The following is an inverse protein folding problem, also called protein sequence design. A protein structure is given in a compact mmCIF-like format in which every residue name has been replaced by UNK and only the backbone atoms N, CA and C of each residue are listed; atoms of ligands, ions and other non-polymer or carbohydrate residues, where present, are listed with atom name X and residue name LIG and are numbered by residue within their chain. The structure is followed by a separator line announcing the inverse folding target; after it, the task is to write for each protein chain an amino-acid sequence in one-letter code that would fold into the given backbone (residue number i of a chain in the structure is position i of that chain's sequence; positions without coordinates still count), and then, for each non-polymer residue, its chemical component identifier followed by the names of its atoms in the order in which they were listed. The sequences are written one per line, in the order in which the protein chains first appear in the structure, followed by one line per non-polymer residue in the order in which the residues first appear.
data_IF_063444749106
#
_entry.id   IF_063444749106
#
_cell.length_a   1.000
_cell.length_b   1.000
_cell.length_c   1.000
_cell.angle_alpha   90.00
_cell.angle_beta   90.00
_cell.angle_gamma   90.00
#
_symmetry.space_group_name_H-M   'P 1'
#
loop_
_entity.id
_entity.type
_entity.pdbx_description
1 polymer ?
#
# COMPACT_ATOMS: atom_id res chain seq x y z
N UNK A 1 4.22 -5.09 -2.41
CA UNK A 1 4.04 -4.03 -0.94
C UNK A 1 5.37 -4.94 -0.02
N UNK A 2 5.42 -4.03 1.16
CA UNK A 2 6.64 -4.75 2.15
C UNK A 2 5.93 -5.26 3.78
N UNK A 3 5.92 -6.18 3.96
CA UNK A 3 5.77 -6.82 5.17
C UNK A 3 5.91 -5.92 6.20
N UNK A 4 5.18 -5.79 7.37
CA UNK A 4 5.52 -5.17 8.51
C UNK A 4 5.10 -5.85 9.68
N UNK A 5 6.08 -5.32 10.83
CA UNK A 5 5.60 -6.61 12.02
C UNK A 5 4.37 -6.26 12.36
N UNK A 6 3.67 -6.33 13.34
CA UNK A 6 2.39 -6.29 13.76
C UNK A 6 0.99 -6.70 12.05
N UNK A 7 1.70 -6.87 11.35
CA UNK A 7 0.59 -6.34 10.42
C UNK A 7 0.15 -7.58 9.35
N UNK A 8 0.59 -8.55 9.95
CA UNK A 8 0.28 -10.30 9.17
C UNK A 8 -0.69 -10.48 8.55
N UNK A 9 -1.86 -10.05 8.92
CA UNK A 9 -3.40 -10.45 8.31
C UNK A 9 -3.43 -9.18 7.16
N UNK A 10 -3.14 -8.11 7.68
CA UNK A 10 -3.51 -6.94 6.80
C UNK A 10 -2.54 -7.26 5.51
N UNK A 11 -1.52 -7.31 5.72
CA UNK A 11 -0.49 -7.73 4.34
C UNK A 11 -1.12 -9.07 3.62
N UNK A 12 -1.53 -10.20 4.47
CA UNK A 12 -1.97 -11.46 4.29
C UNK A 12 -3.49 -10.68 2.68
N UNK A 13 -4.30 -9.76 3.67
CA UNK A 13 -5.12 -9.67 2.79
C UNK A 13 -4.89 -8.73 1.38
N UNK A 14 -3.83 -7.95 1.62
CA UNK A 14 -3.32 -6.69 0.38
C UNK A 14 -2.61 -7.55 -0.61
N UNK A 15 -1.75 -8.51 -0.04
CA UNK A 15 -1.40 -10.11 -1.18
C UNK A 15 -2.54 -10.63 -2.10
N UNK A 16 -3.50 -11.17 -0.94
CA UNK A 16 -4.54 -11.59 -1.69
C UNK A 16 -5.23 -11.05 -3.09
N UNK A 17 -5.21 -9.20 -2.21
CA UNK A 17 -5.95 -8.67 -3.28
C UNK A 17 -5.21 -8.15 -4.75
N UNK A 18 -4.14 -8.36 -4.79
CA UNK A 18 -3.47 -7.94 -5.95
C UNK A 18 -3.37 -9.50 -6.65
N UNK A 19 -2.80 -10.72 -5.93
CA UNK A 19 -3.24 -11.31 -6.72
C UNK A 19 -4.39 -12.22 -7.71
N UNK A 20 -5.40 -11.80 -6.66
CA UNK A 20 -6.52 -12.12 -7.21
C UNK A 20 -7.05 -11.09 -8.76
N UNK A 21 -6.24 -9.71 -8.13
CA UNK A 21 -6.45 -8.58 -9.36
C UNK A 21 -5.82 -8.90 -10.76
N UNK A 22 -4.52 -9.74 -10.31
CA UNK A 22 -3.91 -10.29 -11.79
C UNK A 22 -4.48 -11.55 -12.56
N UNK A 23 -4.89 -12.64 -11.54
CA UNK A 23 -5.59 -13.35 -12.14
C UNK A 23 -6.88 -13.12 -13.35
N UNK A 24 -7.57 -11.59 -12.21
CA UNK A 24 -8.68 -11.41 -13.52
C UNK A 24 -8.16 -10.36 -14.72
N UNK A 25 -7.24 -10.08 -14.37
CA UNK A 25 -6.17 -9.43 -15.50
C UNK A 25 -6.14 -10.48 -16.59
N UNK A 26 -5.46 -11.41 -16.63
CA UNK A 26 -5.40 -12.69 -17.26
C UNK A 26 -6.29 -13.10 -17.96
N UNK A 27 -7.46 -13.57 -17.18
CA UNK A 27 -8.58 -14.05 -17.75
C UNK A 27 -8.88 -13.35 -18.73
N UNK A 28 -9.62 -11.80 -18.03
CA UNK A 28 -9.66 -10.25 -19.16
C UNK A 28 -8.96 -10.90 -20.85
N UNK A 29 -8.03 -10.99 -20.69
CA UNK A 29 -6.85 -10.96 -21.65
C UNK A 29 -7.60 -12.05 -22.42
N UNK A 30 -7.53 -13.26 -21.87
CA UNK A 30 -7.10 -14.27 -22.92
C UNK A 30 -8.73 -14.50 -23.88
N UNK A 31 -9.97 -13.99 -22.49
CA UNK A 31 -11.35 -14.16 -22.87
C UNK A 31 -11.04 -12.52 -24.46
N UNK A 32 -10.01 -11.70 -24.34
CA UNK A 32 -10.06 -11.04 -25.36
C UNK A 32 -11.30 -9.76 -25.39
N UNK A 33 -11.41 -9.58 -23.95
CA UNK A 33 -12.22 -8.51 -23.58
C UNK A 33 -11.54 -7.22 -23.72
N UNK A 34 -12.12 -6.08 -24.06
CA UNK A 34 -12.02 -4.73 -23.68
C UNK A 34 -11.81 -4.12 -22.33
N UNK A 35 -12.44 -5.13 -21.11
CA UNK A 35 -11.72 -4.56 -20.26
C UNK A 35 -10.39 -4.49 -19.53
N UNK A 36 -9.68 -3.38 -19.18
CA UNK A 36 -8.91 -3.33 -18.72
C UNK A 36 -8.99 -3.39 -17.05
N UNK A 37 -7.96 -4.10 -16.54
CA UNK A 37 -7.64 -3.71 -14.55
C UNK A 37 -6.49 -3.25 -14.65
N UNK A 38 -6.79 -1.87 -13.69
CA UNK A 38 -5.47 -1.27 -13.31
C UNK A 38 -5.53 -1.83 -11.34
N UNK A 39 -4.75 -2.17 -11.27
CA UNK A 39 -4.25 -2.50 -9.69
C UNK A 39 -2.88 -1.27 -9.00
N UNK A 40 -3.84 -0.36 -7.97
CA UNK A 40 -2.51 0.58 -7.22
C UNK A 40 -2.32 0.40 -6.12
N UNK A 41 -1.27 0.16 -5.60
CA UNK A 41 -0.89 -0.08 -3.96
C UNK A 41 -0.58 1.50 -3.70
N UNK A 42 -1.10 2.11 -3.62
CA UNK A 42 -0.38 3.28 -2.72
C UNK A 42 0.70 3.06 -1.37
N UNK A 43 1.05 3.97 -0.66
CA UNK A 43 1.85 3.82 0.63
C UNK A 43 0.91 4.36 1.58
N UNK A 44 1.17 4.64 2.63
CA UNK A 44 0.48 5.24 3.18
C UNK A 44 -0.17 6.66 3.09
N UNK A 45 -1.71 6.59 3.69
CA UNK A 45 -2.19 8.05 2.91
C UNK A 45 -2.62 8.76 4.13
N UNK A 46 -2.44 10.03 4.34
CA UNK A 46 -3.33 11.21 5.42
C UNK A 46 -4.78 10.95 5.09
N UNK A 47 -5.66 9.72 5.99
CA UNK A 47 -6.73 9.96 6.09
C UNK A 47 -7.08 9.42 7.55
N UNK A 48 -6.29 9.92 8.45
CA UNK A 48 -6.49 9.59 9.40
C UNK A 48 -6.69 7.87 10.36
N UNK A 49 -6.36 6.91 9.12
CA UNK A 49 -6.84 5.61 9.08
C UNK A 49 -4.94 5.17 9.98
N UNK A 50 -4.05 5.95 9.38
CA UNK A 50 -2.90 5.52 10.05
C UNK A 50 -2.54 6.24 10.70
N UNK A 51 -2.83 7.27 11.75
CA UNK A 51 -2.44 7.84 12.79
C UNK A 51 -1.31 7.18 13.39
N UNK A 52 -0.42 8.24 13.73
CA UNK A 52 0.62 7.48 15.02
C UNK A 52 1.95 6.59 13.90
N UNK A 53 1.59 6.45 12.19
CA UNK A 53 2.98 6.46 11.84
C UNK A 53 3.96 6.98 11.48
N UNK A 54 5.02 6.71 11.97
CA UNK A 54 5.83 7.61 11.87
C UNK A 54 6.71 6.88 10.16
N UNK A 55 7.07 7.27 9.11
CA UNK A 55 7.93 7.09 7.94
C UNK A 55 9.33 8.04 7.72
N UNK A 56 9.83 7.64 8.50
CA UNK A 56 11.12 8.35 8.17
C UNK A 56 11.97 8.71 6.07
N UNK A 57 11.48 8.01 5.45
CA UNK A 57 12.06 7.48 4.44
C UNK A 57 10.94 8.22 2.82
N UNK A 58 9.71 7.86 3.09
CA UNK A 58 8.66 8.13 2.22
C UNK A 58 7.53 8.80 3.58
N UNK A 59 7.26 10.26 2.50
CA UNK A 59 6.19 10.77 3.25
C UNK A 59 5.04 10.19 3.09
N UNK A 60 4.45 10.87 4.43
CA UNK A 60 3.06 10.11 3.86
C UNK A 60 1.84 10.85 3.10
N UNK A 61 1.32 10.13 2.08
CA UNK A 61 0.74 10.96 1.42
C UNK A 61 -0.44 11.23 0.95
N UNK A 62 -0.68 13.08 0.57
CA UNK A 62 -1.60 13.32 0.46
C UNK A 62 -2.68 12.66 -0.53
N UNK A 63 -4.16 12.38 -0.54
CA UNK A 63 -5.39 11.99 -0.87
C UNK A 63 -5.30 12.41 -1.87
N UNK A 64 -5.30 13.87 -2.24
CA UNK A 64 -5.56 14.46 -4.00
C UNK A 64 -4.28 13.99 -4.64
N UNK A 65 -3.08 13.69 -4.23
CA UNK A 65 -2.16 13.26 -4.90
C UNK A 65 -2.30 11.85 -5.36
N UNK A 66 -2.70 11.24 -4.71
CA UNK A 66 -3.04 9.60 -5.00
C UNK A 66 -4.15 9.98 -5.55
N UNK A 67 -5.65 10.55 -5.72
CA UNK A 67 -6.26 10.46 -6.99
C UNK A 67 -6.03 10.66 -8.51
N UNK A 68 -5.20 11.44 -8.13
CA UNK A 68 -4.60 12.37 -9.55
C UNK A 68 -3.80 11.23 -10.07
N UNK A 69 -3.20 10.56 -9.47
CA UNK A 69 -2.05 9.19 -10.28
C UNK A 69 -2.94 7.93 -10.16
N UNK A 70 -4.23 7.97 -9.47
CA UNK A 70 -5.10 6.99 -9.47
C UNK A 70 -5.81 6.74 -11.21
N UNK A 71 -6.33 7.80 -11.70
CA UNK A 71 -7.54 8.53 -12.89
C UNK A 71 -6.04 8.22 -13.91
N UNK A 72 -4.75 8.97 -13.38
CA UNK A 72 -4.22 9.14 -14.75
C UNK A 72 -3.52 7.49 -14.82
N UNK A 73 -3.27 7.00 -13.79
CA UNK A 73 -3.35 5.34 -14.09
C UNK A 73 -4.08 4.69 -15.44
N UNK A 74 -5.75 4.64 -14.23
CA UNK A 74 -6.47 4.47 -15.42
C UNK A 74 -6.54 4.80 -16.88
N UNK A 75 -6.70 5.89 -17.08
CA UNK A 75 -6.43 6.87 -18.29
C UNK A 75 -5.03 6.10 -19.55
N UNK A 76 -4.18 5.74 -18.97
CA UNK A 76 -3.31 5.02 -19.46
C UNK A 76 -3.22 3.59 -19.62
N UNK A 77 -3.94 2.70 -19.29
CA UNK A 77 -4.07 1.87 -18.80
C UNK A 77 -3.12 1.10 -18.55
N UNK A 78 -2.42 1.38 -17.03
CA UNK A 78 -1.50 0.74 -16.13
C UNK A 78 -2.31 -0.48 -15.52
N UNK A 79 -1.42 -1.48 -15.51
CA UNK A 79 -1.73 -2.64 -15.10
C UNK A 79 -1.27 -2.84 -13.57
N UNK A 80 -0.27 -2.21 -13.54
CA UNK A 80 0.08 -1.71 -12.03
C UNK A 80 1.11 -0.55 -12.12
N UNK A 81 0.11 0.15 -10.67
CA UNK A 81 0.75 1.53 -10.00
C UNK A 81 1.08 1.43 -8.85
N UNK A 82 2.93 0.93 -8.36
CA UNK A 82 2.71 1.84 -7.12
C UNK A 82 2.97 3.56 -6.55
N UNK A 83 2.50 3.75 -5.95
CA UNK A 83 2.88 5.22 -5.54
C UNK A 83 3.19 5.42 -3.82
N UNK A 84 4.16 5.95 -4.36
CA UNK A 84 5.16 7.09 -4.92
C UNK A 84 5.74 6.15 -5.97
N UNK A 85 6.74 6.24 -7.18
CA UNK A 85 7.68 5.41 -7.92
C UNK A 85 8.61 5.03 -7.38
N UNK A 86 9.04 5.42 -6.09
CA UNK A 86 10.71 4.65 -5.46
C UNK A 86 9.61 3.19 -4.82
N UNK A 87 8.71 3.17 -4.81
CA UNK A 87 8.24 1.70 -4.47
C UNK A 87 8.78 0.65 -5.10
N UNK A 88 8.83 0.97 -6.32
CA UNK A 88 9.18 0.15 -8.04
C UNK A 88 10.91 -0.06 -7.69
N UNK A 89 11.50 0.61 -6.73
CA UNK A 89 12.92 0.37 -6.53
C UNK A 89 13.75 -0.41 -5.50
N UNK A 90 12.46 0.04 -4.15
CA UNK A 90 12.73 -1.01 -3.18
C UNK A 90 12.23 -2.50 -3.55
N UNK A 91 10.91 -3.15 -4.49
CA UNK A 91 10.72 -4.16 -5.09
C UNK A 91 11.71 -4.79 -6.10
N UNK A 92 12.04 -3.99 -6.62
CA UNK A 92 13.14 -4.67 -7.25
C UNK A 92 14.86 -4.75 -6.65
N UNK A 93 15.34 -4.09 -5.21
CA UNK A 93 16.16 -4.61 -4.44
C UNK A 93 15.44 -6.02 -3.72
N UNK A 94 14.19 -6.08 -3.36
CA UNK A 94 13.61 -7.20 -2.45
C UNK A 94 13.54 -8.51 -3.49
N UNK A 95 14.00 -8.03 -4.61
CA UNK A 95 13.72 -9.55 -5.82
C UNK A 95 15.03 -10.28 -6.02
N UNK A 96 15.91 -9.12 -5.80
CA UNK A 96 17.39 -9.63 -6.52
C UNK A 96 18.32 -10.10 -5.35
N UNK A 97 18.18 -8.96 -4.05
CA UNK A 97 18.90 -9.13 -2.90
C UNK A 97 18.47 -10.66 -1.84
N UNK A 98 19.42 -11.30 -1.37
CA UNK A 98 19.17 -12.50 -0.52
C UNK A 98 18.04 -11.62 0.60
N UNK A 99 17.11 -12.02 1.00
CA UNK A 99 16.18 -11.81 2.19
C UNK A 99 16.73 -11.28 3.51
N UNK A 100 18.03 -12.10 4.02
CA UNK A 100 18.62 -11.70 4.82
C UNK A 100 19.43 -10.16 4.57
N UNK A 101 20.19 -10.03 3.58
CA UNK A 101 20.72 -8.77 3.39
C UNK A 101 19.55 -7.71 3.01
N UNK A 102 18.58 -8.18 2.25
CA UNK A 102 17.52 -7.05 2.06
C UNK A 102 17.01 -6.49 3.10
N UNK A 103 16.69 -7.28 4.34
CA UNK A 103 16.33 -7.10 5.77
C UNK A 103 17.23 -6.37 6.86
N UNK A 104 18.35 -6.59 6.58
CA UNK A 104 19.78 -5.91 7.66
C UNK A 104 19.78 -4.30 6.80
N UNK A 105 19.62 -4.41 5.38
CA UNK A 105 19.82 -3.22 5.16
C UNK A 105 18.59 -2.04 4.86
N UNK A 106 17.36 -2.63 4.40
CA UNK A 106 16.28 -1.88 4.53
C UNK A 106 15.46 -1.88 6.01
N UNK A 107 15.71 -3.05 6.86
CA UNK A 107 15.25 -3.14 8.00
C UNK A 107 15.93 -2.41 9.01
N UNK A 108 17.44 -2.39 9.63
CA UNK A 108 17.88 -1.89 10.44
C UNK A 108 18.57 -0.29 9.56
N UNK A 109 18.95 -0.13 8.86
CA UNK A 109 19.20 1.20 8.18
C UNK A 109 18.14 2.25 7.95
N UNK A 110 17.01 2.01 7.31
CA UNK A 110 15.76 2.73 7.22
C UNK A 110 15.06 2.67 8.11
N UNK A 111 14.89 2.12 8.68
CA UNK A 111 14.00 1.86 10.22
C UNK A 111 12.27 1.01 9.32
N UNK A 112 12.69 0.54 9.14
CA UNK A 112 11.05 0.51 8.01
C UNK A 112 10.14 -0.52 8.85
N UNK A 113 10.78 -1.49 9.61
CA UNK A 113 10.23 -2.54 10.65
C UNK A 113 9.55 -1.59 11.97
N UNK A 114 10.03 -0.24 12.07
CA UNK A 114 10.08 0.58 13.23
C UNK A 114 8.76 1.51 13.04
N UNK A 115 8.13 1.52 11.74
CA UNK A 115 7.09 2.36 11.04
C UNK A 115 5.87 1.99 12.01
N UNK A 116 5.88 1.00 12.73
CA UNK A 116 4.12 1.08 13.46
C UNK A 116 4.35 1.04 14.96
N UNK A 117 6.11 1.36 15.29
CA UNK A 117 5.87 1.33 17.09
C UNK A 117 4.86 2.49 17.31
N UNK A 118 4.77 3.46 16.79
CA UNK A 118 3.72 4.22 17.95
C UNK A 118 2.23 4.13 16.82
N UNK A 119 2.19 2.91 16.18
CA UNK A 119 0.76 3.37 15.60
C UNK A 119 -0.32 3.13 17.14
N UNK A 120 -1.09 4.18 16.62
CA UNK A 120 -2.54 4.24 17.81
C UNK A 120 -3.59 3.61 16.42
N UNK A 121 -3.54 3.44 15.03
CA UNK A 121 -4.54 3.58 14.58
C UNK A 121 -6.10 4.72 14.71
N UNK A 122 -7.28 3.98 13.89
CA UNK A 122 -8.11 5.19 13.75
C UNK A 122 -8.40 5.78 14.91
N UNK A 123 -8.52 7.02 15.88
CA UNK A 123 -9.38 7.24 17.28
C UNK A 123 -10.62 7.05 17.02
N UNK A 124 -11.52 6.40 18.08
CA UNK A 124 -13.06 6.17 17.55
C UNK A 124 -13.33 7.44 17.77
N UNK A 125 -14.11 7.87 16.82
CA UNK A 125 -14.91 9.62 17.27
C UNK A 125 -15.88 8.86 18.25
N UNK A 126 -16.08 9.03 19.35
CA UNK A 126 -17.17 9.29 20.12
C UNK A 126 -18.29 9.65 19.29
N UNK A 127 -19.25 9.42 18.70
CA UNK A 127 -20.81 9.71 18.60
C UNK A 127 -21.55 9.37 20.29
N UNK A 128 -21.03 11.00 20.47
CA UNK A 128 -22.53 11.33 21.55
C UNK A 128 -23.71 10.71 21.60
N UNK A 129 -24.11 9.64 22.05
CA UNK A 129 -25.10 9.32 21.78
C UNK A 129 -26.05 10.24 22.33
N UNK A 130 -26.76 11.16 21.34
CA UNK A 130 -27.82 11.93 22.28
C UNK A 130 -28.71 11.14 23.07
N UNK A 131 -28.75 11.70 24.14
CA UNK A 131 -29.74 10.92 25.57
C UNK A 131 -30.67 12.45 24.79
N UNK A 132 -31.76 11.64 23.62
CA UNK A 132 -33.55 12.31 24.01
C UNK A 132 -33.84 11.70 25.15
N UNK A 133 -34.17 12.47 26.41
CA UNK A 133 -35.35 12.47 27.40
C UNK A 133 -36.48 12.37 26.45
#
# INVERSE_FOLDING_TARGET
MLANPKMWVYAASKWGAIGWSDSVRIELQEMKSDVHVTTVAPYYINTGMFDGVRSRIIPILKPEYVSKRIIRAIERNRTFRGIPFGFHFIRFWQAILPTRIFDWFFGKVFGIYHAMDEFTGRKKSHHAATKAS
#
